data_IF_315482491678
#
_entry.id   IF_315482491678
#
_cell.length_a   1.000
_cell.length_b   1.000
_cell.length_c   1.000
_cell.angle_alpha   90.00
_cell.angle_beta   90.00
_cell.angle_gamma   90.00
#
_symmetry.space_group_name_H-M   'P 1'
#
loop_
_entity.id
_entity.type
_entity.pdbx_description
1 polymer ?
#
# COMPACT_ATOMS: atom_id res chain seq x y z
N UNK A 1 -10.91 4.96 39.75
CA UNK A 1 -10.46 3.94 38.68
C UNK A 1 -11.39 4.27 37.97
N UNK A 2 -11.67 4.90 36.82
CA UNK A 2 -12.93 4.13 35.67
C UNK A 2 -13.09 3.51 34.98
N UNK A 3 -13.87 2.17 35.10
CA UNK A 3 -14.05 1.01 34.23
C UNK A 3 -14.45 1.39 33.17
N UNK A 4 -14.19 1.85 31.83
CA UNK A 4 -14.53 2.71 30.96
C UNK A 4 -13.58 3.14 29.86
N UNK A 5 -12.73 3.15 30.36
CA UNK A 5 -11.70 3.78 29.40
C UNK A 5 -11.42 2.56 28.10
N UNK A 6 -11.85 2.74 27.20
CA UNK A 6 -11.84 2.17 25.98
C UNK A 6 -10.37 2.48 25.19
N UNK A 7 -10.16 3.43 25.91
CA UNK A 7 -8.48 4.25 25.14
C UNK A 7 -7.76 3.56 25.74
N UNK A 8 -7.80 3.23 26.88
CA UNK A 8 -6.48 2.31 28.07
C UNK A 8 -6.21 1.12 27.47
N UNK A 9 -7.80 0.25 27.41
CA UNK A 9 -7.61 -1.13 26.28
C UNK A 9 -6.97 -0.88 25.35
N UNK A 10 -7.01 -0.28 24.14
CA UNK A 10 -6.79 -0.31 23.28
C UNK A 10 -5.23 0.33 22.93
N UNK A 11 -4.63 1.65 24.11
CA UNK A 11 -3.27 1.63 24.26
C UNK A 11 -2.62 0.52 25.05
N UNK A 12 -3.25 -0.26 26.04
CA UNK A 12 -2.50 -1.61 26.31
C UNK A 12 -2.73 -3.12 25.38
N UNK A 13 -3.75 -2.62 24.44
CA UNK A 13 -3.51 -3.94 23.35
C UNK A 13 -2.43 -3.28 22.53
N UNK A 14 -1.87 -2.54 22.28
CA UNK A 14 -0.86 -1.36 21.46
C UNK A 14 0.34 -2.08 21.48
N UNK A 15 0.77 -1.90 23.11
CA UNK A 15 2.37 -2.08 23.94
C UNK A 15 2.24 -3.55 23.84
N UNK A 16 1.04 -4.66 23.57
CA UNK A 16 0.71 -5.78 24.41
C UNK A 16 1.53 -6.61 23.19
N UNK A 17 1.73 -7.96 23.64
CA UNK A 17 2.88 -8.88 23.09
C UNK A 17 1.98 -9.28 22.53
N UNK A 18 2.20 -10.33 21.08
CA UNK A 18 1.71 -10.91 20.07
C UNK A 18 0.52 -11.82 21.20
N UNK A 19 1.08 -13.04 22.01
CA UNK A 19 0.74 -13.83 22.99
C UNK A 19 -0.34 -13.32 23.35
N UNK A 20 -0.12 -11.96 24.46
CA UNK A 20 -1.43 -11.39 25.00
C UNK A 20 -2.45 -11.09 24.37
N UNK A 21 -2.15 -10.61 22.91
CA UNK A 21 -3.47 -10.71 22.40
C UNK A 21 -4.55 -11.42 21.94
N UNK A 22 -3.35 -12.68 21.80
CA UNK A 22 -4.23 -14.18 21.40
C UNK A 22 -4.98 -14.51 22.58
N UNK A 23 -4.43 -14.50 24.14
CA UNK A 23 -5.06 -14.44 25.14
C UNK A 23 -6.21 -13.88 25.63
N UNK A 24 -6.31 -12.41 25.24
CA UNK A 24 -7.19 -11.51 25.96
C UNK A 24 -8.33 -11.53 24.73
N UNK A 25 -8.01 -12.24 23.27
CA UNK A 25 -8.98 -12.08 22.48
C UNK A 25 -9.70 -13.77 22.78
N UNK A 26 -8.85 -14.52 23.22
CA UNK A 26 -9.55 -15.81 23.49
C UNK A 26 -10.44 -15.69 24.89
N UNK A 27 -9.77 -15.00 25.52
CA UNK A 27 -11.07 -14.77 26.84
C UNK A 27 -12.25 -14.32 26.45
N UNK A 28 -12.53 -12.96 25.55
CA UNK A 28 -13.40 -12.31 24.78
C UNK A 28 -13.95 -12.81 24.07
N UNK A 29 -13.86 -14.31 23.15
CA UNK A 29 -14.18 -14.69 21.84
C UNK A 29 -15.76 -15.01 22.65
N UNK A 30 -16.03 -15.55 23.75
CA UNK A 30 -17.19 -16.36 23.96
C UNK A 30 -18.10 -15.09 24.55
N UNK A 31 -17.34 -14.24 25.13
CA UNK A 31 -18.81 -12.92 25.28
C UNK A 31 -18.98 -12.49 23.65
N UNK A 32 -18.09 -12.01 22.79
CA UNK A 32 -18.35 -11.73 21.29
C UNK A 32 -19.35 -12.85 20.70
N UNK A 33 -18.87 -13.98 20.84
CA UNK A 33 -19.93 -14.98 20.11
C UNK A 33 -21.72 -14.44 20.63
N UNK A 34 -21.42 -14.80 22.02
CA UNK A 34 -22.72 -14.43 22.93
C UNK A 34 -23.19 -12.99 22.13
N UNK A 35 -22.93 -12.17 22.12
CA UNK A 35 -23.61 -11.10 21.90
C UNK A 35 -23.90 -11.04 20.59
N UNK A 36 -23.26 -11.75 19.08
CA UNK A 36 -23.43 -11.85 17.88
C UNK A 36 -24.78 -12.77 18.01
N UNK A 37 -24.89 -13.52 18.66
CA UNK A 37 -26.32 -14.50 18.71
C UNK A 37 -27.67 -13.63 18.97
N UNK A 38 -27.18 -13.12 20.24
CA UNK A 38 -28.27 -12.35 21.14
C UNK A 38 -29.06 -11.15 19.95
N UNK A 39 -28.05 -10.89 19.14
CA UNK A 39 -28.30 -9.85 17.52
C UNK A 39 -29.30 -10.64 17.18
N UNK A 40 -29.02 -11.70 16.60
CA UNK A 40 -29.50 -12.09 15.60
C UNK A 40 -30.47 -12.81 16.13
N UNK A 41 -30.89 -13.26 17.04
CA UNK A 41 -32.28 -13.66 17.42
C UNK A 41 -33.16 -12.40 17.83
N UNK A 42 -32.56 -11.01 17.59
CA UNK A 42 -33.53 -9.90 17.84
C UNK A 42 -34.23 -9.90 16.10
N UNK A 43 -33.78 -10.61 15.49
CA UNK A 43 -33.72 -10.48 13.94
C UNK A 43 -34.83 -11.57 13.14
N UNK A 44 -36.36 -12.41 13.01
CA UNK A 44 -36.44 -13.32 12.91
C UNK A 44 -36.02 -14.39 12.11
N UNK A 45 -35.40 -13.42 10.79
CA UNK A 45 -35.33 -14.56 9.49
C UNK A 45 -33.14 -14.72 10.06
N UNK A 46 -32.99 -13.84 10.74
CA UNK A 46 -31.13 -14.57 11.11
C UNK A 46 -31.17 -15.74 12.15
N UNK A 47 -32.37 -14.95 13.23
CA UNK A 47 -32.51 -16.31 14.40
C UNK A 47 -32.70 -17.92 13.88
N UNK A 48 -33.45 -18.12 12.71
CA UNK A 48 -33.45 -18.97 12.64
C UNK A 48 -32.39 -19.77 12.00
N UNK A 49 -31.01 -18.78 11.14
CA UNK A 49 -30.01 -19.35 10.59
C UNK A 49 -28.42 -19.25 11.53
N UNK A 50 -28.52 -18.89 12.67
CA UNK A 50 -27.44 -18.16 13.49
C UNK A 50 -26.11 -18.41 13.28
N UNK A 51 -26.57 -19.79 13.28
CA UNK A 51 -24.54 -20.41 12.69
C UNK A 51 -24.12 -19.82 11.54
N UNK A 52 -24.95 -19.89 10.55
CA UNK A 52 -25.00 -19.66 9.06
C UNK A 52 -24.46 -18.39 9.06
N UNK A 53 -25.81 -17.56 9.46
CA UNK A 53 -24.87 -15.91 9.43
C UNK A 53 -23.98 -15.51 9.96
N UNK A 54 -23.51 -15.94 11.49
CA UNK A 54 -22.68 -15.92 11.56
C UNK A 54 -21.05 -16.25 11.24
N UNK A 55 -20.76 -17.51 10.73
CA UNK A 55 -19.82 -17.67 9.54
C UNK A 55 -19.66 -16.55 8.44
N UNK A 56 -21.13 -16.42 7.93
CA UNK A 56 -21.31 -15.21 7.16
C UNK A 56 -20.46 -14.22 7.30
N UNK A 57 -20.44 -13.47 8.55
CA UNK A 57 -20.24 -12.33 9.09
C UNK A 57 -18.80 -12.78 9.55
N UNK A 58 -17.88 -13.85 10.19
CA UNK A 58 -16.80 -13.96 10.06
C UNK A 58 -15.85 -14.03 8.65
N UNK A 59 -17.00 -14.40 7.77
CA UNK A 59 -16.18 -14.60 6.22
C UNK A 59 -16.44 -13.37 5.78
N UNK A 60 -16.74 -12.22 5.91
CA UNK A 60 -16.86 -10.85 5.55
C UNK A 60 -15.68 -10.02 6.62
N UNK A 61 -15.78 -10.03 7.57
CA UNK A 61 -14.77 -9.64 8.23
C UNK A 61 -13.15 -9.86 7.63
N UNK A 62 -13.04 -11.98 7.25
CA UNK A 62 -11.91 -12.19 7.08
C UNK A 62 -11.56 -11.69 5.35
N UNK A 63 -12.10 -11.39 4.78
CA UNK A 63 -12.03 -10.83 3.43
C UNK A 63 -12.14 -9.18 3.63
N UNK A 64 -12.63 -8.64 4.81
CA UNK A 64 -11.96 -7.32 4.70
C UNK A 64 -10.52 -7.00 5.39
N UNK A 65 -10.31 -7.99 6.23
CA UNK A 65 -8.85 -7.94 6.44
C UNK A 65 -7.72 -7.87 6.05
N UNK A 66 -7.96 -9.43 4.75
CA UNK A 66 -7.18 -9.30 3.71
C UNK A 66 -7.19 -8.87 2.84
N UNK A 67 -8.12 -7.56 2.65
CA UNK A 67 -8.35 -6.61 1.40
C UNK A 67 -7.36 -5.51 1.97
N UNK A 68 -7.75 -5.01 3.61
CA UNK A 68 -7.39 -4.14 3.97
C UNK A 68 -5.15 -4.68 4.05
N UNK A 69 -5.06 -5.73 4.14
CA UNK A 69 -3.67 -6.10 4.00
C UNK A 69 -2.98 -5.93 2.89
N UNK A 70 -3.44 -6.30 1.85
CA UNK A 70 -2.87 -6.52 0.25
C UNK A 70 -3.15 -5.00 0.05
N UNK A 71 -3.95 -3.55 0.44
CA UNK A 71 -4.15 -2.22 0.61
C UNK A 71 -2.59 -1.78 1.20
N UNK A 72 -2.84 -1.92 1.92
CA UNK A 72 -1.40 -1.26 2.81
C UNK A 72 0.05 -2.70 2.21
N UNK A 73 -0.03 -3.11 1.98
CA UNK A 73 1.15 -3.76 1.20
C UNK A 73 0.98 -3.30 0.10
N UNK A 74 0.66 -2.88 -0.94
CA UNK A 74 0.84 -2.10 -2.06
C UNK A 74 0.92 -0.79 -1.88
N UNK A 75 0.31 -0.21 -0.86
CA UNK A 75 0.84 1.66 -0.43
C UNK A 75 2.45 1.24 0.19
N UNK A 76 2.78 0.59 0.91
CA UNK A 76 4.06 -0.13 1.55
C UNK A 76 5.10 0.02 0.23
N UNK A 77 5.19 -0.97 -0.69
CA UNK A 77 5.57 -1.20 -2.02
C UNK A 77 5.97 0.31 -2.41
N UNK A 78 4.88 1.39 -2.78
CA UNK A 78 4.91 2.47 -4.20
C UNK A 78 6.07 3.49 -3.41
N UNK A 79 5.64 3.48 -1.35
CA UNK A 79 6.38 4.12 -0.73
C UNK A 79 7.70 4.18 -0.66
N UNK A 80 8.48 2.63 -0.75
CA UNK A 80 9.57 2.51 -0.78
C UNK A 80 10.34 2.38 -2.31
N UNK A 81 9.56 1.88 -2.94
CA UNK A 81 9.79 2.15 -4.56
C UNK A 81 10.00 4.07 -4.96
N UNK A 82 9.49 4.78 -3.86
CA UNK A 82 9.29 5.80 -4.28
C UNK A 82 10.73 6.68 -3.17
N UNK A 83 10.70 5.78 -2.30
CA UNK A 83 11.97 6.29 -1.47
C UNK A 83 13.61 6.21 -2.37
N UNK A 84 13.65 4.89 -2.89
CA UNK A 84 14.38 3.98 -3.87
C UNK A 84 14.92 5.26 -5.09
N UNK A 85 13.65 5.37 -5.97
CA UNK A 85 13.66 6.69 -6.69
C UNK A 85 14.34 8.38 -6.14
N UNK A 86 13.29 8.32 -5.15
CA UNK A 86 14.09 9.77 -4.35
C UNK A 86 15.54 9.97 -4.01
N UNK A 87 16.15 8.53 -3.38
CA UNK A 87 17.23 8.77 -2.74
C UNK A 87 18.23 8.54 -4.01
N UNK A 88 18.17 7.66 -4.78
CA UNK A 88 18.79 7.74 -6.06
C UNK A 88 19.07 9.04 -6.68
N UNK A 89 18.37 10.09 -7.29
CA UNK A 89 18.27 11.64 -7.76
C UNK A 89 19.24 12.01 -6.62
N UNK A 90 18.55 12.20 -5.24
CA UNK A 90 19.40 13.24 -4.37
C UNK A 90 20.71 12.80 -4.19
N UNK A 91 21.45 11.11 -4.09
CA UNK A 91 22.91 10.67 -3.86
C UNK A 91 23.36 11.47 -5.00
N UNK A 92 23.07 11.50 -6.09
CA UNK A 92 23.36 11.75 -7.23
C UNK A 92 23.35 13.11 -8.09
N UNK A 93 22.52 14.00 -6.93
CA UNK A 93 22.15 15.41 -7.48
C UNK A 93 21.31 15.47 -8.97
N UNK A 94 20.71 14.49 -9.39
CA UNK A 94 20.27 14.43 -10.54
C UNK A 94 18.62 15.21 -10.06
N UNK A 95 17.89 16.08 -11.56
CA UNK A 95 16.94 17.00 -11.40
C UNK A 95 16.13 16.09 -11.95
N UNK A 96 16.35 14.76 -12.96
CA UNK A 96 15.38 14.61 -14.10
C UNK A 96 16.66 12.69 -14.69
N UNK A 97 15.87 12.03 -14.28
CA UNK A 97 16.46 10.46 -14.79
C UNK A 97 15.20 9.89 -15.70
N UNK A 98 15.71 9.31 -16.68
CA UNK A 98 15.01 8.49 -17.70
C UNK A 98 14.53 7.25 -17.44
N UNK A 99 13.33 6.99 -17.23
CA UNK A 99 12.88 5.14 -16.75
C UNK A 99 13.47 4.32 -17.31
N UNK A 100 14.19 4.18 -18.26
CA UNK A 100 15.44 2.97 -18.95
C UNK A 100 16.87 3.32 -17.79
N UNK A 101 17.24 4.59 -17.91
CA UNK A 101 18.18 4.61 -16.64
C UNK A 101 17.73 4.21 -15.28
N UNK A 102 16.51 4.75 -14.71
CA UNK A 102 16.32 3.78 -13.41
C UNK A 102 16.25 2.41 -13.34
N UNK A 103 15.43 1.88 -14.39
CA UNK A 103 15.18 0.69 -14.04
C UNK A 103 16.63 -0.11 -14.25
N UNK A 104 17.70 0.40 -15.17
CA UNK A 104 18.69 0.12 -15.08
C UNK A 104 19.73 -0.37 -13.75
N UNK A 105 19.83 0.91 -13.17
CA UNK A 105 20.64 1.65 -12.24
C UNK A 105 20.38 0.70 -10.63
N UNK A 106 18.05 0.80 -10.50
CA UNK A 106 18.37 0.29 -9.78
C UNK A 106 17.39 -0.82 -9.75
N UNK A 107 17.67 -1.98 -10.70
CA UNK A 107 17.11 -3.37 -10.82
C UNK A 107 15.97 -3.12 -10.29
N UNK A 108 15.17 -1.99 -11.31
CA UNK A 108 13.73 -1.88 -10.51
C UNK A 108 12.61 -3.48 -11.06
N UNK A 109 13.14 -3.51 -12.56
CA UNK A 109 11.78 -4.56 -13.85
C UNK A 109 10.52 -3.86 -13.69
N UNK A 110 10.49 -2.77 -13.48
CA UNK A 110 9.22 -1.88 -13.40
C UNK A 110 9.24 -1.34 -14.61
N UNK A 111 7.73 -1.82 -14.98
CA UNK A 111 6.93 -1.52 -15.88
C UNK A 111 7.10 -0.07 -16.19
N UNK A 112 6.81 1.11 -17.49
CA UNK A 112 6.75 2.55 -17.29
C UNK A 112 5.34 2.41 -17.03
N UNK A 113 4.37 1.91 -17.11
CA UNK A 113 2.61 2.29 -16.54
C UNK A 113 2.91 2.11 -15.11
N UNK A 114 3.81 1.47 -14.26
CA UNK A 114 4.03 1.59 -13.22
C UNK A 114 4.72 2.80 -12.33
N UNK A 115 5.90 3.01 -13.18
CA UNK A 115 6.20 4.42 -13.00
C UNK A 115 5.24 5.69 -13.27
N UNK A 116 4.32 5.86 -14.38
CA UNK A 116 3.82 6.68 -14.15
C UNK A 116 2.28 7.09 -12.99
N UNK A 117 2.11 5.66 -13.32
CA UNK A 117 1.41 5.09 -11.24
C UNK A 117 1.41 5.67 -10.42
N UNK A 118 3.02 5.98 -10.24
CA UNK A 118 3.83 6.45 -9.13
C UNK A 118 3.59 7.64 -8.90
N UNK A 119 3.90 8.43 -10.04
CA UNK A 119 4.12 9.59 -10.29
C UNK A 119 2.63 10.17 -9.78
N UNK A 120 2.12 9.90 -10.56
CA UNK A 120 -0.31 10.23 -10.42
C UNK A 120 -0.41 9.66 -8.85
N UNK A 121 0.29 9.01 -8.32
CA UNK A 121 0.52 8.67 -6.90
C UNK A 121 0.59 9.85 -5.89
N UNK A 122 2.22 10.27 -6.39
CA UNK A 122 2.87 11.04 -5.54
C UNK A 122 3.49 12.84 -5.98
N UNK A 123 2.23 13.05 -6.78
CA UNK A 123 2.47 14.36 -7.45
C UNK A 123 3.29 15.69 -7.08
N UNK A 124 3.48 15.33 -6.10
CA UNK A 124 4.11 16.76 -4.93
C UNK A 124 5.66 16.48 -4.59
N UNK A 125 6.16 15.36 -5.18
CA UNK A 125 7.26 14.97 -4.98
C UNK A 125 8.59 14.30 -6.08
N UNK A 126 7.89 14.25 -7.08
CA UNK A 126 7.90 13.42 -8.38
C UNK A 126 7.12 13.69 -9.71
N UNK A 127 7.21 14.57 -10.86
CA UNK A 127 6.89 14.77 -11.85
C UNK A 127 7.01 14.27 -13.05
N UNK A 128 5.95 13.86 -14.23
CA UNK A 128 5.99 13.14 -14.85
C UNK A 128 7.63 14.43 -15.79
N UNK A 129 8.69 13.91 -16.65
CA UNK A 129 9.53 15.06 -17.49
C UNK A 129 9.78 13.80 -18.44
N UNK A 130 10.37 14.58 -19.47
CA UNK A 130 10.93 14.34 -20.73
C UNK A 130 12.28 14.45 -20.92
N UNK A 131 13.47 13.16 -20.77
CA UNK A 131 14.52 13.47 -21.21
C UNK A 131 14.68 12.88 -22.32
N UNK A 132 15.98 13.45 -23.30
CA UNK A 132 16.54 12.81 -24.35
C UNK A 132 16.92 11.22 -24.49
N UNK A 133 16.40 10.89 -25.70
CA UNK A 133 16.84 9.59 -25.46
C UNK A 133 18.23 9.26 -25.70
N UNK A 134 18.68 7.90 -25.22
CA UNK A 134 19.98 8.13 -26.11
C UNK A 134 20.03 6.45 -26.01
N UNK A 135 20.60 5.70 -27.13
CA UNK A 135 21.14 4.39 -27.40
C UNK A 135 21.90 3.68 -25.94
N UNK A 136 22.47 2.55 -26.80
CA UNK A 136 23.45 1.57 -25.73
C UNK A 136 24.75 2.49 -25.78
N UNK A 137 25.13 2.94 -26.34
CA UNK A 137 26.58 3.54 -26.48
C UNK A 137 26.32 5.04 -26.16
N UNK A 138 25.42 5.87 -25.78
CA UNK A 138 25.04 6.81 -25.07
C UNK A 138 25.34 8.17 -25.73
N UNK A 139 25.11 7.54 -27.46
CA UNK A 139 24.59 8.98 -28.18
C UNK A 139 23.20 9.00 -28.14
N UNK A 140 22.68 10.39 -28.64
CA UNK A 140 21.55 10.79 -28.74
C UNK A 140 20.78 10.45 -29.84
N UNK A 141 19.36 9.36 -30.12
CA UNK A 141 19.05 9.22 -31.23
C UNK A 141 18.05 10.23 -31.60
N UNK A 142 18.13 10.13 -32.88
CA UNK A 142 18.03 11.40 -33.26
C UNK A 142 16.55 10.68 -34.77
N UNK A 143 15.80 10.95 -34.56
CA UNK A 143 14.35 10.95 -35.64
C UNK A 143 14.74 11.05 -36.76
N UNK A 144 13.89 10.22 -37.49
CA UNK A 144 14.02 10.49 -39.49
C UNK A 144 14.06 12.13 -39.99
N UNK A 145 13.40 12.63 -39.17
CA UNK A 145 13.02 13.94 -39.38
C UNK A 145 13.92 14.64 -38.78
N UNK A 146 15.34 14.18 -38.13
CA UNK A 146 16.66 15.04 -37.35
C UNK A 146 16.12 15.83 -36.12
N UNK A 147 14.56 15.36 -35.34
CA UNK A 147 15.18 15.80 -34.50
C UNK A 147 15.15 14.38 -33.24
N UNK A 148 15.75 15.17 -32.53
CA UNK A 148 15.83 14.02 -31.57
C UNK A 148 15.00 13.74 -30.33
N UNK A 149 15.12 12.14 -30.47
CA UNK A 149 13.93 11.35 -29.56
C UNK A 149 13.82 11.70 -27.95
N UNK A 150 12.46 11.87 -27.43
CA UNK A 150 12.28 11.93 -26.40
C UNK A 150 11.92 10.90 -25.47
N UNK A 151 12.19 10.20 -24.18
CA UNK A 151 11.85 9.22 -23.67
C UNK A 151 10.80 9.94 -22.27
N UNK A 152 10.32 9.09 -21.47
CA UNK A 152 9.90 9.44 -20.45
C UNK A 152 10.79 9.12 -19.32
N UNK A 153 10.65 10.57 -18.42
CA UNK A 153 11.41 10.82 -17.61
C UNK A 153 11.04 11.18 -16.23
N UNK A 154 11.46 10.27 -14.99
CA UNK A 154 10.87 11.01 -13.44
C UNK A 154 12.00 12.34 -13.24
N UNK A 155 11.17 13.55 -12.97
CA UNK A 155 11.76 14.62 -12.50
C UNK A 155 11.67 14.94 -10.90
N UNK A 156 12.45 15.20 -10.33
CA UNK A 156 11.90 15.40 -8.73
C UNK A 156 11.90 16.99 -8.79
N UNK A 157 10.96 17.38 -7.71
CA UNK A 157 10.60 18.86 -7.59
C UNK A 157 11.21 18.96 -6.37
N UNK A 158 12.48 19.41 -6.64
CA UNK A 158 13.07 20.08 -5.30
C UNK A 158 12.51 20.98 -5.28
#
# INVERSE_FOLDING_TARGET
MKIGDIKTVYELMKDSTHMQIIWIGFLAAPFVVSAWFDLFDRIPFLGEHKLFTFIAVLIAFLLMQVVALVFDARDKKKKLLLAKIVGYMASNDYQIVRFSTLNDKLNLGVKEKELVALINTFPDKIRLAQARKKDENGNYITGPDGVEEMENAVGTLA
#
